data_IF_003352564801
#
_entry.id   IF_003352564801
#
_cell.length_a   1.000
_cell.length_b   1.000
_cell.length_c   1.000
_cell.angle_alpha   90.00
_cell.angle_beta   90.00
_cell.angle_gamma   90.00
#
_symmetry.space_group_name_H-M   'P 1'
#
loop_
_entity.id
_entity.type
_entity.pdbx_description
1 polymer ?
#
# COMPACT_ATOMS: atom_id res chain seq x y z
N UNK A 1 -4.53 -7.53 -18.62
CA UNK A 1 -3.76 -6.77 -18.03
C UNK A 1 -3.76 -5.39 -18.95
N UNK A 2 -3.75 -5.51 -20.26
CA UNK A 2 -3.14 -4.41 -21.47
C UNK A 2 -4.39 -3.05 -21.10
N UNK A 3 -5.69 -3.72 -20.68
CA UNK A 3 -6.56 -2.84 -20.43
C UNK A 3 -6.40 -1.63 -19.03
N UNK A 4 -5.42 -2.08 -18.60
CA UNK A 4 -5.45 -0.89 -17.27
C UNK A 4 -3.91 -0.01 -17.44
N UNK A 5 -4.33 1.14 -17.14
CA UNK A 5 -3.05 2.03 -17.41
C UNK A 5 -2.31 1.94 -16.19
N UNK A 6 -1.77 0.85 -15.62
CA UNK A 6 -0.56 0.81 -14.32
C UNK A 6 0.78 -0.18 -15.02
N UNK A 7 1.38 0.09 -14.19
CA UNK A 7 2.51 -1.26 -14.15
C UNK A 7 1.95 -2.56 -13.87
N UNK A 8 2.80 -3.27 -15.05
CA UNK A 8 2.72 -4.65 -14.58
C UNK A 8 2.18 -5.31 -13.51
N UNK A 9 3.14 -5.27 -12.75
CA UNK A 9 2.93 -5.93 -11.35
C UNK A 9 1.78 -5.33 -10.44
N UNK A 10 1.39 -3.96 -10.32
CA UNK A 10 0.33 -3.61 -9.95
C UNK A 10 -0.79 -3.70 -10.44
N UNK A 11 -1.04 -3.79 -12.05
CA UNK A 11 -2.40 -4.51 -12.79
C UNK A 11 -2.06 -5.92 -12.24
N UNK A 12 -0.78 -7.22 -11.99
CA UNK A 12 -1.14 -8.31 -11.48
C UNK A 12 -1.87 -8.50 -10.30
N UNK A 13 -1.36 -8.07 -9.62
CA UNK A 13 -1.98 -7.77 -8.26
C UNK A 13 -3.66 -7.46 -8.18
N UNK A 14 -3.65 -6.40 -8.74
CA UNK A 14 -5.24 -6.29 -8.62
C UNK A 14 -6.34 -7.40 -9.53
N UNK A 15 -5.72 -7.81 -10.50
CA UNK A 15 -6.31 -9.24 -11.13
C UNK A 15 -6.83 -10.51 -10.08
N UNK A 16 -5.32 -10.69 -9.53
CA UNK A 16 -5.10 -11.65 -8.69
C UNK A 16 -5.96 -11.77 -7.47
N UNK A 17 -6.35 -10.23 -7.29
CA UNK A 17 -7.40 -10.23 -5.58
C UNK A 17 -8.66 -10.54 -5.85
N UNK A 18 -9.00 -10.27 -7.54
CA UNK A 18 -10.32 -10.91 -7.39
C UNK A 18 -9.94 -12.23 -7.39
N UNK A 19 -9.40 -13.17 -7.85
CA UNK A 19 -9.74 -14.56 -7.50
C UNK A 19 -9.52 -14.92 -5.87
N UNK A 20 -8.91 -14.05 -5.45
CA UNK A 20 -8.34 -13.92 -4.24
C UNK A 20 -9.41 -13.73 -3.07
N UNK A 21 -10.57 -13.13 -3.53
CA UNK A 21 -11.71 -12.48 -2.84
C UNK A 21 -11.34 -10.91 -1.74
N UNK A 22 -10.46 -10.30 -2.45
CA UNK A 22 -9.77 -8.87 -1.48
C UNK A 22 -9.46 -7.75 -2.47
N UNK A 23 -10.58 -7.60 -3.95
CA UNK A 23 -9.98 -6.87 -4.28
C UNK A 23 -10.81 -5.38 -4.26
N UNK A 24 -11.66 -5.30 -3.26
CA UNK A 24 -11.44 -3.85 -2.46
C UNK A 24 -10.73 -3.09 -2.05
N UNK A 25 -9.92 -4.01 -1.18
CA UNK A 25 -9.04 -3.82 -0.80
C UNK A 25 -7.18 -3.20 -1.42
N UNK A 26 -7.73 -4.18 -2.84
CA UNK A 26 -6.33 -4.24 -3.46
C UNK A 26 -6.84 -3.27 -4.65
N UNK A 27 -7.70 -2.75 -4.92
CA UNK A 27 -7.86 -1.76 -5.59
C UNK A 27 -7.69 -0.39 -4.98
N UNK A 28 -7.35 -0.41 -3.69
CA UNK A 28 -7.38 0.45 -2.60
C UNK A 28 -6.01 1.01 -2.99
N UNK A 29 -5.36 -0.14 -2.53
CA UNK A 29 -3.60 -0.21 -2.42
C UNK A 29 -2.78 0.42 -3.48
N UNK A 30 -2.77 -0.40 -4.88
CA UNK A 30 -2.76 0.02 -6.19
C UNK A 30 -2.88 1.74 -6.62
N UNK A 31 -3.60 1.84 -5.90
CA UNK A 31 -4.25 3.56 -6.26
C UNK A 31 -3.24 4.35 -5.21
N UNK A 32 -2.70 3.82 -4.18
CA UNK A 32 -2.43 4.34 -2.95
C UNK A 32 -0.80 4.50 -3.54
N UNK A 33 -0.39 3.18 -4.03
CA UNK A 33 0.97 3.11 -4.09
C UNK A 33 1.60 4.16 -5.70
N UNK A 34 0.10 4.43 -6.83
CA UNK A 34 0.11 5.30 -7.87
C UNK A 34 0.28 6.63 -7.53
N UNK A 35 0.27 6.63 -6.29
CA UNK A 35 0.59 8.16 -6.03
C UNK A 35 1.76 8.25 -5.38
N UNK A 36 2.54 10.06 -5.34
CA UNK A 36 3.78 9.92 -4.86
C UNK A 36 3.22 10.72 -3.57
N UNK A 37 4.40 10.80 -2.69
CA UNK A 37 4.30 11.49 -1.07
C UNK A 37 2.96 11.26 -0.19
N UNK A 38 2.48 10.59 -0.05
CA UNK A 38 1.05 10.93 0.87
C UNK A 38 1.51 11.58 2.39
N UNK A 39 2.43 11.03 2.82
CA UNK A 39 3.08 11.72 4.01
C UNK A 39 3.92 12.72 4.09
N UNK A 40 4.01 13.99 4.50
CA UNK A 40 5.23 14.57 4.48
C UNK A 40 5.77 15.03 6.18
N UNK A 41 7.08 15.38 6.15
CA UNK A 41 7.47 15.39 6.97
C UNK A 41 8.81 16.83 7.65
N UNK A 42 7.65 17.59 8.24
CA UNK A 42 8.77 18.88 8.13
C UNK A 42 9.57 18.76 9.24
N UNK A 43 10.70 19.62 9.02
CA UNK A 43 11.86 19.68 9.80
C UNK A 43 11.77 19.89 11.01
N UNK A 44 10.71 20.92 11.40
CA UNK A 44 10.29 21.61 12.54
C UNK A 44 9.27 20.62 13.42
N UNK A 45 8.99 19.59 12.71
CA UNK A 45 7.62 18.54 13.18
C UNK A 45 8.01 17.28 12.93
N UNK A 46 9.14 16.59 12.59
CA UNK A 46 9.58 15.65 12.24
C UNK A 46 8.64 14.20 13.39
N UNK A 47 8.96 14.95 15.15
CA UNK A 47 8.79 13.99 15.90
C UNK A 47 6.92 13.67 16.09
N UNK A 48 6.48 14.72 16.08
CA UNK A 48 5.02 14.49 15.64
C UNK A 48 4.57 14.16 14.41
N UNK A 49 5.01 14.28 13.42
CA UNK A 49 4.57 13.35 12.13
C UNK A 49 4.78 12.47 12.03
N UNK A 50 6.06 11.80 12.87
CA UNK A 50 6.14 10.35 12.73
C UNK A 50 5.18 9.65 13.76
N UNK A 51 5.00 10.55 14.85
CA UNK A 51 3.74 10.04 16.23
C UNK A 51 2.76 9.67 14.98
N UNK A 52 2.24 10.64 14.20
CA UNK A 52 0.95 10.51 13.66
C UNK A 52 0.69 9.94 12.26
N UNK A 53 2.12 9.52 11.82
CA UNK A 53 2.29 8.25 10.80
C UNK A 53 2.29 6.81 11.75
N UNK A 54 2.58 6.72 12.62
CA UNK A 54 2.86 5.27 13.10
C UNK A 54 1.29 5.07 13.90
N UNK A 55 0.49 5.95 14.06
CA UNK A 55 -0.98 6.00 14.08
C UNK A 55 -1.82 4.69 12.92
N UNK A 56 -1.10 4.45 12.04
CA UNK A 56 -1.44 3.90 11.13
C UNK A 56 -1.02 2.71 10.43
N UNK A 57 0.14 2.70 11.34
CA UNK A 57 1.38 1.42 11.32
C UNK A 57 0.52 0.05 10.75
N UNK A 58 0.63 -0.96 10.03
CA UNK A 58 -0.19 -2.36 9.98
C UNK A 58 0.91 -3.26 10.32
N UNK A 59 0.77 -4.59 11.12
CA UNK A 59 1.30 -5.01 11.65
C UNK A 59 2.01 -6.53 10.37
N UNK A 60 1.05 -6.38 9.45
CA UNK A 60 1.40 -6.93 7.80
C UNK A 60 2.09 -5.69 6.87
N UNK A 61 2.66 -4.84 7.27
CA UNK A 61 3.06 -4.22 6.01
C UNK A 61 2.87 -2.84 5.95
N UNK A 62 3.68 -2.13 4.99
CA UNK A 62 3.12 -0.85 4.81
C UNK A 62 2.22 -0.62 3.27
N UNK A 63 1.98 -1.57 2.55
CA UNK A 63 0.78 -2.11 1.76
C UNK A 63 -0.27 -2.01 2.67
N UNK A 64 -0.31 -2.59 3.63
CA UNK A 64 -1.78 -2.09 4.58
C UNK A 64 -1.60 -1.04 5.06
N UNK A 65 -0.72 -0.31 5.52
CA UNK A 65 -0.96 0.94 6.13
C UNK A 65 -1.40 1.97 5.31
N UNK A 66 -0.75 2.04 3.98
CA UNK A 66 -1.61 2.83 3.35
C UNK A 66 -3.32 2.65 2.97
N UNK A 67 -3.39 1.08 3.32
CA UNK A 67 -4.90 0.80 2.82
C UNK A 67 -5.44 1.51 4.37
N UNK A 68 -5.21 1.46 5.48
CA UNK A 68 -5.56 2.01 6.96
C UNK A 68 -5.57 3.64 6.86
N UNK A 69 -4.45 4.75 5.97
CA UNK A 69 -4.57 6.05 5.75
C UNK A 69 -5.49 5.94 4.69
N UNK A 70 -5.94 5.45 3.37
CA UNK A 70 -7.17 5.53 2.75
C UNK A 70 -8.33 6.17 3.53
N UNK A 71 -8.40 4.37 3.84
CA UNK A 71 -9.87 4.11 5.18
C UNK A 71 -10.34 5.25 6.23
N UNK A 72 -9.05 5.66 6.79
CA UNK A 72 -9.34 6.43 7.75
C UNK A 72 -9.79 7.74 6.84
N UNK A 73 -9.23 8.26 5.98
CA UNK A 73 -9.14 9.54 5.38
C UNK A 73 -11.17 9.05 4.71
N UNK A 74 -11.16 7.93 3.91
CA UNK A 74 -13.28 8.26 3.54
C UNK A 74 -14.10 8.16 4.85
N UNK A 75 -13.58 7.58 6.04
CA UNK A 75 -14.16 7.70 7.65
C UNK A 75 -14.40 9.03 8.14
N UNK A 76 -13.13 9.71 7.69
CA UNK A 76 -13.62 10.97 7.77
C UNK A 76 -13.82 11.93 6.83
N UNK A 77 -14.92 11.73 5.88
CA UNK A 77 -15.32 12.27 4.94
C UNK A 77 -14.71 13.12 4.14
N UNK A 78 -13.38 12.49 3.67
CA UNK A 78 -12.40 13.12 3.20
C UNK A 78 -11.99 14.42 3.34
N UNK A 79 -11.68 14.93 4.34
CA UNK A 79 -11.53 15.81 5.09
C UNK A 79 -10.05 16.49 4.91
N UNK A 80 -9.97 17.80 4.19
CA UNK A 80 -8.41 18.54 4.42
C UNK A 80 -8.15 18.93 5.55
N UNK A 81 -8.78 19.22 6.86
CA UNK A 81 -8.21 19.16 7.87
C UNK A 81 -7.33 18.41 8.55
N UNK A 82 -8.50 17.21 8.46
CA UNK A 82 -7.75 15.28 9.04
C UNK A 82 -6.47 15.47 8.27
N UNK A 83 -6.89 15.65 7.07
CA UNK A 83 -5.09 15.24 5.89
C UNK A 83 -4.24 15.96 7.01
N UNK A 84 -4.22 17.37 7.19
CA UNK A 84 -3.30 18.41 7.60
C UNK A 84 -2.92 17.97 9.24
N UNK A 85 -3.86 17.57 9.88
CA UNK A 85 -3.95 17.14 11.37
C UNK A 85 -2.70 15.98 11.56
N UNK A 86 -3.00 15.19 10.44
CA UNK A 86 -2.02 13.75 10.51
C UNK A 86 -0.78 13.89 9.63
N UNK A 87 -0.31 14.63 8.73
CA UNK A 87 0.46 14.80 8.03
C UNK A 87 0.80 14.12 6.83
N UNK A 88 -0.51 14.41 6.24
CA UNK A 88 -0.69 13.31 5.00
C UNK A 88 -0.86 14.17 3.69
N UNK A 89 -0.74 14.50 2.81
CA UNK A 89 -0.59 15.63 1.76
C UNK A 89 -2.42 15.24 0.90
N UNK A 90 -3.10 15.71 1.22
CA UNK A 90 -4.91 15.79 0.75
C UNK A 90 -4.65 15.55 -0.95
N UNK A 91 -3.93 16.04 -1.44
CA UNK A 91 -3.82 16.25 -2.98
C UNK A 91 -3.31 14.81 -3.64
N UNK A 92 -2.45 13.90 -2.75
CA UNK A 92 -2.37 12.84 -3.25
C UNK A 92 -2.97 11.71 -3.21
N UNK A 93 -3.93 11.83 -1.91
CA UNK A 93 -5.38 11.02 -1.54
C UNK A 93 -6.34 11.64 -2.66
N UNK A 94 -6.66 12.99 -2.53
CA UNK A 94 -7.86 12.63 -4.22
C UNK A 94 -7.01 12.35 -5.23
N UNK A 95 -5.76 12.61 -5.52
CA UNK A 95 -5.66 11.32 -6.67
C UNK A 95 -5.46 10.14 -6.72
N UNK A 96 -5.18 10.02 -5.56
CA UNK A 96 -5.55 8.08 -5.47
C UNK A 96 -7.23 7.70 -5.60
N UNK A 97 -8.13 9.08 -4.81
CA UNK A 97 -9.41 8.51 -5.17
C UNK A 97 -10.01 8.60 -6.79
N UNK A 98 -9.02 9.48 -7.30
CA UNK A 98 -9.69 9.93 -8.70
C UNK A 98 -9.28 8.33 -9.55
N UNK A 99 -7.80 7.54 -9.27
CA UNK A 99 -7.29 6.54 -10.14
C UNK A 99 -8.00 5.54 -9.59
N UNK A 100 -8.90 5.03 -8.37
CA UNK A 100 -9.21 4.40 -7.38
C UNK A 100 -10.73 3.87 -8.33
N UNK A 101 -11.02 5.07 -8.81
CA UNK A 101 -12.24 5.32 -9.55
C UNK A 101 -12.47 5.03 -10.62
N UNK A 102 -11.58 5.24 -11.52
CA UNK A 102 -11.18 4.77 -13.07
C UNK A 102 -10.31 3.29 -13.11
N UNK A 103 -9.77 2.86 -12.15
CA UNK A 103 -9.59 1.51 -12.31
C UNK A 103 -11.14 0.87 -11.91
N UNK A 104 -11.82 1.34 -11.09
CA UNK A 104 -13.28 0.80 -10.43
C UNK A 104 -14.25 0.78 -12.04
N UNK A 105 -14.12 1.22 -13.05
CA UNK A 105 -14.65 1.30 -14.05
C UNK A 105 -14.16 0.58 -15.30
N UNK A 106 -12.76 0.18 -15.19
CA UNK A 106 -12.20 -0.96 -16.08
C UNK A 106 -12.60 -1.91 -15.38
N UNK A 107 -12.74 -2.32 -13.72
CA UNK A 107 -13.21 -3.60 -13.38
C UNK A 107 -14.61 -4.07 -13.49
N UNK A 108 -15.64 -3.29 -13.59
CA UNK A 108 -17.09 -3.12 -14.15
C UNK A 108 -17.07 -3.37 -15.30
N UNK A 109 -16.86 -2.67 -16.09
CA UNK A 109 -16.87 -2.83 -17.66
C UNK A 109 -16.26 -4.64 -18.34
N UNK A 110 -15.17 -5.26 -17.49
CA UNK A 110 -14.56 -6.06 -17.66
C UNK A 110 -15.53 -7.57 -16.56
N UNK A 111 -16.74 -7.16 -16.20
CA UNK A 111 -16.89 -7.88 -14.55
C UNK A 111 -16.49 -8.48 -13.91
N UNK A 112 -15.39 -7.50 -12.87
CA UNK A 112 -14.67 -8.39 -12.40
C UNK A 112 -15.17 -7.74 -11.05
N UNK A 113 -15.81 -8.48 -10.74
CA UNK A 113 -15.88 -8.30 -8.65
C UNK A 113 -15.33 -7.81 -7.91
N UNK A 114 -15.76 -6.39 -7.13
CA UNK A 114 -14.90 -5.87 -6.43
C UNK A 114 -15.65 -6.39 -4.87
N UNK A 115 -15.19 -7.49 -4.43
CA UNK A 115 -15.35 -7.83 -2.87
C UNK A 115 -14.17 -7.45 -1.67
N UNK A 116 -14.41 -7.44 -0.43
CA UNK A 116 -13.37 -7.28 0.63
C UNK A 116 -13.44 -8.24 0.75
N UNK A 117 -12.28 -8.64 1.73
CA UNK A 117 -11.98 -9.83 2.27
C UNK A 117 -12.14 -9.40 4.07
N UNK A 118 -12.21 -8.39 4.08
CA UNK A 118 -12.68 -7.97 5.42
C UNK A 118 -11.44 -8.26 6.40
N UNK A 119 -11.01 -9.12 7.54
CA UNK A 119 -10.05 -8.98 8.37
C UNK A 119 -8.58 -9.96 8.22
N UNK A 120 -9.43 -10.92 6.71
CA UNK A 120 -8.44 -11.71 6.14
C UNK A 120 -7.16 -11.42 5.34
N UNK A 121 -6.19 -10.20 6.32
CA UNK A 121 -5.21 -9.64 5.21
C UNK A 121 -4.46 -10.97 4.16
N UNK A 122 -3.84 -11.87 4.90
CA UNK A 122 -3.09 -12.90 4.27
C UNK A 122 -4.13 -13.05 2.70
N UNK A 123 -4.99 -12.89 2.20
CA UNK A 123 -5.33 -12.60 0.81
C UNK A 123 -4.72 -11.87 0.06
N UNK A 124 -4.77 -10.45 0.65
CA UNK A 124 -4.18 -9.37 0.41
C UNK A 124 -2.64 -9.31 0.41
N UNK A 125 -1.86 -10.08 1.00
CA UNK A 125 -0.65 -10.07 0.94
C UNK A 125 0.02 -11.64 -0.08
N UNK A 126 -0.88 -12.10 -0.24
CA UNK A 126 -1.02 -13.26 -1.23
C UNK A 126 -1.15 -12.16 -2.70
N UNK A 127 -1.93 -11.46 -2.95
CA UNK A 127 -2.28 -11.02 -3.80
C UNK A 127 -1.09 -10.15 -3.90
N UNK A 128 -0.91 -9.41 -3.39
CA UNK A 128 0.65 -8.32 -3.79
C UNK A 128 2.10 -9.28 -4.11
N UNK A 129 2.14 -10.20 -3.27
CA UNK A 129 3.38 -11.57 -3.55
C UNK A 129 2.68 -11.61 -4.90
N UNK A 130 1.63 -12.00 -5.70
CA UNK A 130 1.76 -12.24 -7.05
C UNK A 130 2.23 -11.66 -8.23
N UNK A 131 2.03 -10.04 -7.68
CA UNK A 131 2.74 -9.04 -8.39
C UNK A 131 4.28 -8.33 -8.21
N UNK A 132 4.21 -8.79 -7.51
CA UNK A 132 5.73 -8.07 -6.59
C UNK A 132 6.68 -9.59 -6.37
N UNK A 133 6.69 -10.52 -6.99
CA UNK A 133 7.36 -11.72 -6.11
C UNK A 133 8.67 -11.59 -6.45
N UNK A 134 8.88 -10.72 -7.37
CA UNK A 134 10.37 -10.28 -8.01
C UNK A 134 11.00 -9.68 -7.24
N UNK A 135 10.48 -8.85 -6.46
CA UNK A 135 11.48 -7.67 -5.89
C UNK A 135 11.22 -8.06 -3.79
N UNK A 136 11.49 -9.46 -3.81
CA UNK A 136 11.00 -10.17 -2.53
C UNK A 136 12.68 -9.97 -1.92
N UNK A 137 13.00 -9.83 -0.72
CA UNK A 137 14.19 -9.97 -0.12
C UNK A 137 13.52 -11.07 1.48
N UNK A 138 14.94 -12.09 1.58
CA UNK A 138 15.03 -12.63 3.06
C UNK A 138 15.79 -11.82 4.03
N UNK A 139 16.14 -12.30 5.13
CA UNK A 139 16.71 -11.80 6.19
C UNK A 139 18.04 -12.94 6.36
N UNK A 140 19.13 -11.73 6.12
CA UNK A 140 20.22 -12.52 6.08
C UNK A 140 21.02 -12.66 6.81
N UNK A 141 21.64 -14.07 7.77
CA UNK A 141 22.22 -14.38 8.31
C UNK A 141 22.66 -13.71 9.60
N UNK A 142 23.80 -12.91 8.58
CA UNK A 142 24.97 -11.95 8.71
C UNK A 142 24.38 -10.72 9.12
N UNK A 143 23.77 -9.63 8.27
CA UNK A 143 23.30 -8.40 7.94
C UNK A 143 22.51 -8.27 7.48
N UNK A 144 20.95 -7.61 7.55
CA UNK A 144 20.45 -6.93 6.92
C UNK A 144 19.26 -7.95 6.32
N UNK A 145 19.27 -7.55 4.75
CA UNK A 145 18.40 -8.61 3.89
C UNK A 145 19.02 -8.56 2.63
N UNK A 146 18.63 -10.05 2.14
CA UNK A 146 19.22 -10.49 1.08
C UNK A 146 17.91 -10.51 -0.30
N UNK A 147 18.08 -10.10 -1.42
CA UNK A 147 17.07 -10.26 -2.53
C UNK A 147 16.86 -11.48 -3.31
N UNK A 148 15.93 -11.77 -3.41
CA UNK A 148 15.83 -13.34 -3.83
C UNK A 148 16.23 -13.55 -5.41
N UNK A 149 16.66 -12.22 -6.08
CA UNK A 149 16.46 -12.36 -7.73
C UNK A 149 18.59 -12.33 -7.81
N UNK A 150 18.67 -10.98 -7.06
CA UNK A 150 20.03 -9.94 -7.65
C UNK A 150 20.86 -10.53 -6.43
N UNK A 151 20.57 -11.24 -4.99
CA UNK A 151 21.42 -11.74 -3.89
C UNK A 151 22.42 -10.48 -3.56
N UNK A 152 21.53 -9.00 -3.95
CA UNK A 152 22.16 -8.11 -3.07
C UNK A 152 22.14 -7.60 -1.79
N UNK A 153 22.96 -6.98 -0.95
CA UNK A 153 22.33 -6.60 0.73
C UNK A 153 21.51 -5.42 0.58
N UNK A 154 20.56 -5.64 1.49
CA UNK A 154 19.74 -4.32 1.16
C UNK A 154 19.31 -4.26 2.70
N UNK A 155 18.68 -2.78 3.58
CA UNK A 155 18.09 -2.85 4.83
C UNK A 155 16.28 -2.14 4.27
N UNK A 156 16.01 -2.30 5.60
CA UNK A 156 14.69 -1.82 5.63
C UNK A 156 14.76 -0.46 5.75
N UNK A 157 13.80 0.59 5.18
CA UNK A 157 13.88 1.61 5.24
C UNK A 157 13.55 2.51 6.25
N UNK A 158 13.88 3.07 7.49
CA UNK A 158 13.64 3.59 8.53
C UNK A 158 12.12 4.36 8.71
N UNK A 159 11.46 4.35 7.09
CA UNK A 159 10.07 5.60 7.67
C UNK A 159 9.20 3.67 7.27
N UNK A 160 10.08 2.24 7.19
CA UNK A 160 8.93 1.53 7.39
C UNK A 160 8.10 1.42 8.81
N UNK A 161 6.74 0.96 8.71
CA UNK A 161 5.95 0.40 10.14
C UNK A 161 6.75 -1.06 10.26
N UNK A 162 7.55 -1.55 9.27
CA UNK A 162 8.47 -2.69 9.58
C UNK A 162 10.00 -2.84 10.17
N UNK A 163 10.40 -1.80 10.43
CA UNK A 163 11.84 -1.52 10.64
C UNK A 163 12.08 -2.08 11.93
N UNK A 164 11.47 -1.50 12.82
CA UNK A 164 12.05 -1.93 14.41
C UNK A 164 11.09 -3.90 14.19
N UNK A 165 10.23 -4.26 13.13
CA UNK A 165 9.84 -6.00 13.78
C UNK A 165 10.86 -6.77 12.94
N UNK A 166 11.96 -6.42 11.93
CA UNK A 166 12.68 -7.58 11.47
C UNK A 166 12.65 -8.87 11.25
N UNK A 167 11.21 -9.12 9.97
CA UNK A 167 10.61 -10.00 9.93
C UNK A 167 11.75 -11.12 9.24
N UNK A 168 11.30 -12.44 8.70
CA UNK A 168 12.22 -12.58 8.36
C UNK A 168 12.15 -13.00 6.95
N UNK A 169 10.79 -12.27 6.39
CA UNK A 169 10.69 -11.96 4.96
C UNK A 169 9.89 -10.41 4.61
#
# INVERSE_FOLDING_TARGET
>A
MAEFPLEPMLCKMLIMSVHLGCSEEMLTIVSMLSVQNVFYRPKDKQALADQKKAKFHQTEGDHLTLLAVYNSWKNNKFSNPWCYENFIQARSLRRAQDIRKQMLGIMDRHKLDVVSCGKSTVRVQKAICSGFFRNAAKKDPQEGYRTLIDQQVVYIHPSSALFNRQPEW
#
